data_IF_433449191116
#
_entry.id   IF_433449191116
#
_cell.length_a   1.000
_cell.length_b   1.000
_cell.length_c   1.000
_cell.angle_alpha   90.00
_cell.angle_beta   90.00
_cell.angle_gamma   90.00
#
_symmetry.space_group_name_H-M   'P 1'
#
loop_
_entity.id
_entity.type
_entity.pdbx_description
1 polymer ?
#
# COMPACT_ATOMS: atom_id res chain seq x y z
N UNK A 1 8.50 28.63 31.51
CA UNK A 1 8.41 29.08 30.44
C UNK A 1 6.63 28.07 29.87
N UNK A 2 5.92 28.03 29.39
CA UNK A 2 4.61 27.56 28.94
C UNK A 2 5.01 26.40 27.53
N UNK A 3 5.21 25.07 27.56
CA UNK A 3 5.06 24.78 25.97
C UNK A 3 4.03 24.58 25.39
N UNK A 4 4.05 24.83 24.39
CA UNK A 4 2.83 24.31 23.14
C UNK A 4 3.45 23.70 22.50
N UNK A 5 2.46 22.27 22.61
CA UNK A 5 2.62 21.32 21.08
C UNK A 5 2.10 21.84 20.08
N UNK A 6 2.49 21.47 18.95
CA UNK A 6 1.92 22.00 17.70
C UNK A 6 2.21 20.31 16.32
N UNK A 7 0.65 20.15 15.90
CA UNK A 7 1.35 19.88 14.73
C UNK A 7 2.14 20.15 13.66
N UNK A 8 2.57 19.15 13.11
CA UNK A 8 3.32 19.75 11.74
C UNK A 8 2.60 20.51 10.64
N UNK A 9 2.96 21.13 9.87
CA UNK A 9 2.48 21.77 8.66
C UNK A 9 2.27 20.68 7.70
N UNK A 10 3.21 20.09 7.57
CA UNK A 10 2.92 18.72 6.74
C UNK A 10 1.99 17.16 7.84
N UNK A 11 0.86 17.23 8.01
CA UNK A 11 0.16 16.37 8.08
C UNK A 11 -0.11 14.89 7.60
N UNK A 12 1.01 14.47 6.62
CA UNK A 12 0.92 13.29 5.69
C UNK A 12 1.35 12.04 6.79
N UNK A 13 0.41 11.04 6.66
CA UNK A 13 0.80 10.12 7.85
C UNK A 13 2.03 9.57 7.98
N UNK A 14 2.54 9.11 8.88
CA UNK A 14 3.69 8.94 9.29
C UNK A 14 4.86 9.80 10.15
N UNK A 15 6.21 9.77 10.30
CA UNK A 15 6.75 10.70 10.93
C UNK A 15 7.78 11.79 9.79
N UNK A 16 7.38 11.48 8.60
CA UNK A 16 8.17 12.34 7.10
C UNK A 16 7.80 13.79 7.48
N UNK A 17 6.88 14.64 7.75
CA UNK A 17 6.47 15.97 8.16
C UNK A 17 7.38 16.83 9.09
N UNK A 18 7.30 15.35 10.47
CA UNK A 18 8.05 15.87 11.30
C UNK A 18 9.46 16.14 11.16
N UNK A 19 9.98 15.36 10.86
CA UNK A 19 11.32 15.02 10.42
C UNK A 19 11.89 15.71 9.44
N UNK A 20 11.35 16.31 8.46
CA UNK A 20 11.32 17.51 7.32
C UNK A 20 11.30 19.07 7.97
N UNK A 21 10.27 18.98 9.11
CA UNK A 21 10.17 19.88 9.63
C UNK A 21 11.21 20.79 10.73
N UNK A 22 11.67 19.74 11.70
CA UNK A 22 13.15 19.55 12.38
C UNK A 22 14.16 19.64 11.93
N UNK A 23 14.48 19.26 10.64
CA UNK A 23 15.59 19.80 9.50
C UNK A 23 15.75 20.84 9.28
N UNK A 24 14.47 21.65 8.71
CA UNK A 24 14.44 23.00 8.32
C UNK A 24 14.93 24.04 9.20
N UNK A 25 15.14 23.99 10.47
CA UNK A 25 15.73 24.72 11.51
C UNK A 25 14.79 26.58 11.49
N UNK A 26 13.38 25.70 10.71
CA UNK A 26 12.08 27.12 10.98
C UNK A 26 11.24 26.83 11.79
N UNK A 27 11.35 27.07 13.35
CA UNK A 27 10.66 26.72 14.49
C UNK A 27 9.49 27.64 14.65
N UNK A 28 9.22 28.42 13.66
CA UNK A 28 7.94 29.23 13.69
C UNK A 28 7.04 28.41 12.62
N UNK A 29 7.51 27.32 11.91
CA UNK A 29 6.24 27.03 10.95
C UNK A 29 5.80 25.59 11.20
N UNK A 30 4.97 25.92 12.53
CA UNK A 30 4.06 24.84 12.88
C UNK A 30 2.46 25.37 12.69
N UNK A 31 1.94 24.13 12.80
CA UNK A 31 0.45 23.69 12.23
C UNK A 31 -0.46 24.16 13.74
N UNK A 32 -1.91 23.59 13.82
CA UNK A 32 -2.24 24.28 14.69
C UNK A 32 -1.60 23.41 16.13
N UNK A 33 -2.24 24.12 17.42
CA UNK A 33 -1.82 23.77 18.75
C UNK A 33 -2.56 22.63 19.12
N UNK A 34 -2.10 21.57 19.15
CA UNK A 34 -2.39 19.99 19.77
C UNK A 34 -2.58 19.95 21.23
N UNK A 35 -1.49 20.90 21.98
CA UNK A 35 -1.70 20.87 23.45
C UNK A 35 -1.27 21.77 23.66
N UNK A 36 -1.54 22.72 24.90
CA UNK A 36 -1.26 24.14 25.09
C UNK A 36 -1.09 24.09 26.62
N UNK A 37 -0.78 25.03 26.98
CA UNK A 37 -0.30 25.69 28.51
C UNK A 37 0.09 24.32 29.82
N UNK A 38 0.74 24.00 29.26
CA UNK A 38 2.06 22.72 29.62
C UNK A 38 3.12 23.56 30.46
N UNK A 39 3.29 23.47 31.71
CA UNK A 39 3.66 23.56 32.60
C UNK A 39 5.05 22.19 32.76
N UNK A 40 6.30 22.39 31.61
CA UNK A 40 7.00 21.24 31.84
C UNK A 40 8.52 21.66 32.95
N UNK A 41 8.23 20.98 34.17
CA UNK A 41 8.80 21.16 35.30
C UNK A 41 10.38 20.33 35.09
N UNK A 42 11.63 20.83 34.59
CA UNK A 42 12.72 20.67 34.44
C UNK A 42 12.64 19.02 33.25
N UNK A 43 13.58 19.45 32.12
CA UNK A 43 14.61 18.54 31.65
C UNK A 43 15.97 19.55 31.77
N UNK A 44 16.59 19.33 33.24
CA UNK A 44 17.83 19.49 33.05
C UNK A 44 18.64 18.34 33.77
N UNK A 45 18.89 17.59 33.25
CA UNK A 45 20.05 16.75 33.76
C UNK A 45 21.09 17.06 35.13
N UNK A 46 21.00 18.47 35.36
CA UNK A 46 22.12 19.04 35.89
C UNK A 46 21.94 20.89 35.87
N UNK A 47 22.48 21.75 36.57
CA UNK A 47 22.99 22.93 37.05
C UNK A 47 23.33 23.17 35.09
N UNK A 48 22.85 23.91 34.65
CA UNK A 48 23.90 24.63 33.49
C UNK A 48 23.53 26.02 33.21
N UNK A 49 25.06 26.78 32.85
CA UNK A 49 25.07 28.23 33.18
C UNK A 49 24.28 28.94 31.76
N UNK A 50 23.82 29.61 31.83
CA UNK A 50 23.01 30.67 30.97
C UNK A 50 23.55 30.85 30.02
N UNK A 51 22.78 30.17 29.08
CA UNK A 51 22.97 30.07 27.46
C UNK A 51 23.62 28.55 26.82
N UNK A 52 23.76 27.73 28.16
CA UNK A 52 24.18 26.17 27.56
C UNK A 52 22.95 25.42 27.67
N UNK A 53 21.72 25.21 26.49
CA UNK A 53 20.99 23.56 26.38
C UNK A 53 21.62 22.27 26.48
N UNK A 54 21.34 21.81 27.18
CA UNK A 54 22.06 19.83 27.25
C UNK A 54 21.25 19.29 26.38
N UNK A 55 21.38 19.06 24.98
CA UNK A 55 20.62 18.55 24.05
C UNK A 55 20.62 17.25 24.57
N UNK A 56 20.74 16.54 24.88
CA UNK A 56 21.04 15.32 25.75
C UNK A 56 19.64 14.42 25.77
N UNK A 57 19.44 13.63 24.54
CA UNK A 57 18.18 12.68 24.62
C UNK A 57 18.17 12.09 25.71
N UNK A 58 16.67 11.89 26.52
CA UNK A 58 16.84 10.89 28.04
C UNK A 58 16.84 9.63 27.48
N UNK A 59 17.41 8.97 29.33
CA UNK A 59 18.22 7.47 29.05
C UNK A 59 17.04 6.82 29.12
N UNK A 60 16.92 5.64 27.77
CA UNK A 60 16.02 4.40 27.28
C UNK A 60 15.60 3.82 29.17
N UNK A 61 14.34 4.28 28.64
CA UNK A 61 13.71 3.77 30.16
C UNK A 61 13.01 4.88 31.27
N UNK A 62 13.05 6.25 30.85
CA UNK A 62 12.54 7.59 31.05
C UNK A 62 11.01 7.35 31.34
N UNK A 63 10.53 7.55 32.32
CA UNK A 63 8.77 7.16 32.03
C UNK A 63 8.66 8.93 32.27
N UNK A 64 8.02 9.29 31.23
CA UNK A 64 7.49 10.78 31.04
C UNK A 64 5.86 10.96 32.46
N UNK A 65 5.61 11.62 33.34
CA UNK A 65 4.27 11.72 33.48
C UNK A 65 3.78 13.11 33.32
N UNK A 66 2.75 13.42 32.10
CA UNK A 66 2.42 14.71 32.31
C UNK A 66 1.12 14.94 33.31
N UNK A 67 0.97 15.81 33.97
CA UNK A 67 -0.03 16.09 35.30
C UNK A 67 -0.89 17.10 34.66
N UNK A 68 -2.18 17.47 34.04
CA UNK A 68 -3.09 18.45 33.58
C UNK A 68 -3.76 19.11 34.99
N UNK A 69 -3.22 20.76 34.88
CA UNK A 69 -4.29 21.22 36.24
C UNK A 69 -5.49 21.32 35.70
N UNK A 70 -5.92 20.77 34.68
CA UNK A 70 -7.15 20.75 33.91
C UNK A 70 -7.90 19.36 33.95
N UNK A 71 -8.12 18.49 34.54
CA UNK A 71 -8.81 17.35 34.69
C UNK A 71 -10.12 17.28 33.44
N UNK A 72 -10.50 16.56 33.24
CA UNK A 72 -11.58 16.36 32.83
C UNK A 72 -12.83 16.55 34.06
N UNK A 73 -13.70 17.89 33.49
CA UNK A 73 -14.85 18.05 34.71
C UNK A 73 -16.31 17.45 34.10
N UNK A 74 -17.08 17.38 35.59
CA UNK A 74 -18.14 16.91 35.13
C UNK A 74 -19.02 18.11 34.43
N UNK A 75 -19.56 17.84 32.81
CA UNK A 75 -19.88 18.36 32.03
C UNK A 75 -19.33 18.66 30.75
N UNK A 76 -18.11 18.10 30.63
CA UNK A 76 -16.80 18.19 29.44
C UNK A 76 -17.66 17.13 28.56
N UNK A 77 -17.73 17.50 27.03
CA UNK A 77 -18.21 16.33 26.08
C UNK A 77 -17.38 16.50 25.06
N UNK A 78 -17.11 15.00 24.42
CA UNK A 78 -16.06 14.79 23.47
C UNK A 78 -17.09 14.26 22.47
N UNK A 79 -16.27 14.89 21.51
CA UNK A 79 -16.96 14.16 19.91
C UNK A 79 -16.39 13.79 19.43
N UNK A 80 -16.27 12.30 18.93
CA UNK A 80 -15.21 12.12 18.21
C UNK A 80 -16.41 11.10 17.13
N UNK A 81 -16.44 11.23 15.23
CA UNK A 81 -16.89 11.62 14.24
C UNK A 81 -16.20 10.36 13.45
N UNK A 82 -16.48 9.50 13.21
CA UNK A 82 -16.02 8.99 12.06
C UNK A 82 -17.09 9.00 10.23
N UNK A 83 -17.58 10.27 10.63
CA UNK A 83 -18.56 10.50 9.20
C UNK A 83 -17.83 10.65 8.29
N UNK A 84 -17.53 9.98 7.39
CA UNK A 84 -16.92 10.12 5.95
C UNK A 84 -15.89 8.96 5.63
N UNK A 85 -15.48 8.31 6.98
CA UNK A 85 -14.53 7.12 7.26
C UNK A 85 -15.11 5.57 7.28
N UNK A 86 -16.60 5.98 6.47
CA UNK A 86 -16.83 4.52 5.89
C UNK A 86 -16.36 3.81 4.38
N UNK A 87 -16.52 2.56 4.33
CA UNK A 87 -16.60 2.26 2.47
C UNK A 87 -17.84 2.99 1.54
N UNK A 88 -17.61 3.47 0.58
CA UNK A 88 -18.21 3.85 -0.09
C UNK A 88 -17.81 4.51 -1.75
N UNK A 89 -19.16 3.47 -2.27
CA UNK A 89 -18.98 3.51 -4.14
C UNK A 89 -17.24 4.25 -4.46
N UNK A 90 -16.96 3.79 -5.04
CA UNK A 90 -15.87 4.29 -5.89
C UNK A 90 -16.73 5.38 -7.11
N UNK A 91 -16.18 6.70 -7.40
CA UNK A 91 -16.38 7.21 -8.47
C UNK A 91 -16.14 6.58 -9.71
N UNK A 92 -16.58 6.81 -10.89
CA UNK A 92 -16.47 6.67 -12.13
C UNK A 92 -14.46 6.93 -12.97
N UNK A 93 -14.30 8.24 -12.31
CA UNK A 93 -12.84 8.75 -12.58
C UNK A 93 -12.26 7.66 -11.78
N UNK A 94 -12.54 7.35 -10.23
CA UNK A 94 -11.47 6.64 -9.27
C UNK A 94 -11.60 4.68 -10.34
N UNK A 95 -12.87 4.03 -10.75
CA UNK A 95 -12.93 3.12 -11.08
C UNK A 95 -12.63 3.07 -12.63
N UNK A 96 -12.01 4.12 -12.89
CA UNK A 96 -10.98 3.88 -14.55
C UNK A 96 -9.67 4.35 -13.93
N UNK A 97 -9.05 5.00 -13.07
CA UNK A 97 -8.34 4.74 -12.45
C UNK A 97 -7.29 3.28 -12.09
N UNK A 98 -8.26 2.68 -11.27
CA UNK A 98 -7.99 1.50 -10.90
C UNK A 98 -7.81 0.15 -11.98
N UNK A 99 -7.91 0.45 -13.28
CA UNK A 99 -7.58 -0.01 -14.49
C UNK A 99 -6.35 -0.13 -14.81
N UNK A 100 -5.58 0.68 -14.46
CA UNK A 100 -4.20 0.79 -14.17
C UNK A 100 -3.41 -0.37 -13.19
N UNK A 101 -4.02 -0.49 -12.33
CA UNK A 101 -3.90 -1.40 -11.12
C UNK A 101 -3.43 -2.77 -11.46
N UNK A 102 -4.34 -3.79 -12.84
CA UNK A 102 -4.99 -4.43 -13.01
C UNK A 102 -3.25 -4.92 -13.78
N UNK A 103 -2.64 -5.90 -12.95
CA UNK A 103 -1.53 -6.96 -12.69
C UNK A 103 -1.64 -8.17 -13.13
N UNK A 104 -0.50 -9.06 -13.58
CA UNK A 104 -0.82 -10.58 -13.32
C UNK A 104 1.07 -10.65 -12.63
N UNK A 105 0.65 -12.06 -11.72
CA UNK A 105 1.88 -11.96 -10.81
C UNK A 105 1.88 -13.90 -10.80
N UNK A 106 3.14 -14.29 -10.69
CA UNK A 106 4.45 -13.38 -11.01
C UNK A 106 4.58 -12.98 -12.46
N UNK A 107 5.21 -11.70 -12.70
CA UNK A 107 5.58 -11.28 -13.50
C UNK A 107 6.75 -10.99 -13.74
N UNK A 108 8.31 -11.27 -14.81
CA UNK A 108 7.90 -12.60 -15.36
C UNK A 108 7.95 -14.03 -14.16
N UNK A 109 6.59 -14.73 -15.28
CA UNK A 109 6.94 -16.05 -14.44
C UNK A 109 8.33 -16.88 -14.81
N UNK A 110 8.74 -17.28 -13.48
CA UNK A 110 9.93 -17.97 -13.64
C UNK A 110 9.99 -19.62 -12.87
N UNK A 111 9.40 -20.61 -13.69
CA UNK A 111 9.39 -21.67 -13.43
C UNK A 111 8.66 -22.60 -12.45
N UNK A 112 8.44 -21.50 -11.46
CA UNK A 112 7.43 -21.85 -10.38
C UNK A 112 7.32 -20.70 -10.19
N UNK A 113 5.85 -20.85 -9.25
CA UNK A 113 4.99 -19.78 -8.47
C UNK A 113 4.53 -20.49 -7.01
N UNK A 114 4.04 -19.30 -6.20
CA UNK A 114 3.77 -19.22 -4.57
C UNK A 114 2.44 -20.00 -4.79
N UNK A 115 1.99 -20.07 -5.96
CA UNK A 115 0.25 -20.11 -6.06
C UNK A 115 0.35 -21.68 -6.59
N UNK A 116 1.45 -22.72 -6.83
CA UNK A 116 1.37 -23.88 -7.24
C UNK A 116 1.25 -25.14 -6.29
N UNK A 117 0.08 -25.67 -6.57
CA UNK A 117 -0.02 -26.96 -5.33
C UNK A 117 0.61 -28.23 -5.97
N UNK A 118 0.89 -28.37 -7.11
CA UNK A 118 1.43 -29.61 -8.05
C UNK A 118 2.32 -29.24 -8.51
N UNK A 119 3.56 -30.08 -8.66
CA UNK A 119 4.94 -29.49 -9.46
C UNK A 119 4.47 -30.01 -11.33
N UNK A 120 3.52 -30.67 -11.38
CA UNK A 120 2.55 -30.40 -12.64
C UNK A 120 1.57 -29.18 -13.18
N UNK A 121 1.51 -28.51 -12.48
CA UNK A 121 0.44 -27.66 -13.10
C UNK A 121 1.20 -26.04 -12.61
N UNK A 122 1.49 -24.97 -13.83
CA UNK A 122 2.48 -23.81 -13.66
C UNK A 122 0.63 -22.76 -13.80
N UNK A 123 1.01 -22.29 -12.61
CA UNK A 123 -0.03 -21.31 -11.97
C UNK A 123 0.87 -20.21 -11.76
N UNK A 124 -0.39 -18.53 -12.67
CA UNK A 124 -0.50 -17.02 -12.32
C UNK A 124 -1.67 -16.68 -12.13
N UNK A 125 -1.70 -15.45 -11.49
CA UNK A 125 -2.60 -15.21 -11.14
C UNK A 125 -3.00 -13.48 -11.37
N UNK A 126 -4.38 -13.25 -11.96
CA UNK A 126 -4.53 -11.96 -12.40
C UNK A 126 -4.77 -10.74 -11.05
N UNK A 127 -4.14 -9.83 -10.71
CA UNK A 127 -4.93 -8.91 -9.90
C UNK A 127 -5.49 -7.89 -9.95
N UNK A 128 -5.59 -7.24 -8.52
CA UNK A 128 -6.88 -5.93 -8.98
C UNK A 128 -8.05 -6.21 -9.84
N UNK A 129 -8.74 -7.29 -10.09
CA UNK A 129 -9.38 -7.65 -11.27
C UNK A 129 -11.22 -7.28 -10.27
N UNK A 130 -11.55 -6.70 -11.38
CA UNK A 130 -13.32 -6.06 -11.06
C UNK A 130 -13.92 -7.64 -11.22
N UNK A 131 -14.78 -7.20 -11.09
CA UNK A 131 -15.82 -8.43 -10.99
C UNK A 131 -16.26 -9.29 -12.55
N UNK A 132 -16.04 -8.46 -13.30
CA UNK A 132 -16.28 -8.78 -14.52
C UNK A 132 -15.18 -8.30 -15.20
N UNK A 133 -14.95 -8.98 -16.61
CA UNK A 133 -13.59 -9.19 -17.50
C UNK A 133 -13.28 -10.17 -18.60
N UNK A 134 -13.21 -9.43 -19.68
CA UNK A 134 -12.59 -10.39 -20.67
C UNK A 134 -10.84 -10.37 -20.76
N UNK A 135 -10.64 -11.20 -20.86
CA UNK A 135 -8.75 -11.60 -21.12
C UNK A 135 -8.21 -12.41 -21.84
N UNK A 136 -7.71 -11.27 -22.77
CA UNK A 136 -7.27 -12.23 -23.77
C UNK A 136 -5.79 -12.11 -24.44
N UNK A 137 -4.79 -13.31 -24.00
CA UNK A 137 -3.49 -13.49 -24.20
C UNK A 137 -3.11 -13.52 -25.45
N UNK A 138 -2.23 -13.04 -26.09
CA UNK A 138 -1.64 -13.08 -27.44
C UNK A 138 0.27 -13.29 -27.24
N UNK A 139 0.54 -14.06 -28.18
CA UNK A 139 1.85 -13.45 -28.84
C UNK A 139 2.48 -12.10 -29.23
N UNK A 140 3.64 -11.94 -28.79
CA UNK A 140 4.45 -11.02 -29.36
C UNK A 140 3.69 -10.34 -31.14
N UNK A 141 3.39 -11.85 -32.02
CA UNK A 141 3.28 -11.67 -33.60
C UNK A 141 1.20 -11.57 -33.46
N UNK A 142 0.93 -10.82 -32.39
CA UNK A 142 -0.77 -11.02 -32.29
C UNK A 142 -1.37 -12.74 -32.60
N UNK A 143 -0.92 -13.94 -32.25
CA UNK A 143 -1.36 -14.59 -32.65
C UNK A 143 -2.57 -14.77 -31.47
N UNK A 144 -3.96 -15.03 -31.13
CA UNK A 144 -4.55 -15.13 -30.10
C UNK A 144 -4.18 -16.37 -29.22
N UNK A 145 -3.95 -16.82 -27.78
CA UNK A 145 -3.62 -18.14 -27.31
C UNK A 145 -4.32 -18.61 -26.70
N UNK A 146 -5.20 -17.79 -25.83
CA UNK A 146 -6.59 -18.45 -24.87
C UNK A 146 -7.24 -17.45 -24.59
N UNK A 147 -8.70 -17.03 -24.44
CA UNK A 147 -9.33 -16.49 -23.94
C UNK A 147 -10.47 -16.67 -22.37
N UNK A 148 -10.11 -15.64 -21.65
CA UNK A 148 -10.76 -15.88 -20.35
C UNK A 148 -11.58 -14.90 -19.83
N UNK A 149 -12.91 -15.42 -19.57
CA UNK A 149 -14.19 -14.81 -18.74
C UNK A 149 -13.79 -14.80 -17.65
N UNK A 150 -13.91 -13.95 -16.73
CA UNK A 150 -14.25 -13.42 -15.78
C UNK A 150 -15.30 -13.02 -15.06
N UNK A 151 -16.60 -13.48 -13.94
CA UNK A 151 -17.35 -13.39 -13.87
C UNK A 151 -17.74 -14.00 -12.52
N UNK A 152 -16.91 -13.08 -11.52
CA UNK A 152 -16.90 -13.40 -9.42
C UNK A 152 -16.62 -12.27 -8.87
N UNK A 153 -16.94 -11.96 -8.34
CA UNK A 153 -16.27 -11.06 -7.02
C UNK A 153 -15.37 -11.21 -6.23
N UNK A 154 -14.72 -12.19 -6.78
CA UNK A 154 -12.95 -12.10 -6.40
C UNK A 154 -12.04 -10.87 -7.15
N UNK A 155 -11.55 -10.14 -6.12
CA UNK A 155 -10.29 -9.36 -7.05
C UNK A 155 -9.26 -10.22 -7.41
N UNK A 156 -9.43 -11.45 -7.70
CA UNK A 156 -7.96 -12.15 -8.64
C UNK A 156 -8.74 -13.48 -9.62
N UNK A 157 -8.25 -13.65 -10.38
CA UNK A 157 -8.50 -14.56 -11.31
C UNK A 157 -7.29 -15.46 -11.52
N UNK A 158 -6.97 -16.86 -11.45
CA UNK A 158 -6.39 -17.97 -11.72
C UNK A 158 -5.73 -18.38 -13.17
N UNK A 159 -4.76 -18.20 -13.86
CA UNK A 159 -4.65 -19.03 -14.96
C UNK A 159 -3.10 -19.97 -15.06
N UNK A 160 -3.86 -21.31 -16.05
CA UNK A 160 -2.70 -22.03 -15.58
C UNK A 160 -1.47 -22.32 -16.76
N UNK A 161 -1.39 -20.69 -17.11
CA UNK A 161 -0.72 -20.83 -18.42
C UNK A 161 -0.65 -21.98 -19.71
N UNK A 162 -2.09 -21.87 -20.41
CA UNK A 162 -2.41 -22.84 -20.93
C UNK A 162 -2.96 -22.03 -22.16
N UNK A 163 -3.04 -22.65 -23.60
CA UNK A 163 -3.75 -22.20 -24.86
C UNK A 163 -4.95 -23.16 -24.33
N UNK A 164 -5.70 -22.30 -25.07
CA UNK A 164 -7.18 -22.62 -25.46
C UNK A 164 -7.76 -23.96 -25.43
N UNK A 165 -6.49 -24.85 -26.29
CA UNK A 165 -7.10 -26.44 -26.65
C UNK A 165 -6.32 -27.02 -24.73
N UNK A 166 -6.00 -26.32 -24.03
CA UNK A 166 -5.33 -26.72 -22.91
C UNK A 166 -3.69 -27.31 -22.66
N UNK A 167 -3.42 -27.09 -24.11
CA UNK A 167 -1.66 -26.71 -24.68
C UNK A 167 -0.87 -26.13 -22.91
N UNK A 168 0.63 -26.62 -22.55
CA UNK A 168 1.24 -25.48 -21.62
C UNK A 168 1.73 -24.75 -22.54
N UNK A 169 1.47 -23.56 -22.62
CA UNK A 169 2.45 -22.24 -23.25
C UNK A 169 3.86 -22.50 -23.56
N UNK A 170 5.04 -22.01 -24.43
CA UNK A 170 6.17 -21.98 -24.53
C UNK A 170 6.93 -20.89 -22.74
N UNK A 171 8.06 -20.55 -23.35
CA UNK A 171 8.67 -19.30 -22.54
C UNK A 171 8.90 -18.45 -23.45
N UNK A 172 8.69 -17.37 -23.26
CA UNK A 172 8.29 -16.12 -24.35
C UNK A 172 7.53 -14.75 -23.54
N UNK A 173 7.43 -13.58 -24.43
CA UNK A 173 6.91 -12.78 -24.27
C UNK A 173 5.52 -13.16 -24.74
N UNK A 174 4.47 -12.63 -24.37
CA UNK A 174 3.22 -12.32 -23.96
C UNK A 174 2.47 -10.70 -23.94
N UNK A 175 1.27 -10.59 -24.67
CA UNK A 175 0.36 -9.45 -24.81
C UNK A 175 -0.85 -10.16 -23.72
N UNK A 176 -1.24 -9.09 -22.75
CA UNK A 176 -2.52 -9.53 -22.30
C UNK A 176 -3.18 -8.30 -22.23
N UNK A 177 -4.39 -8.82 -23.49
CA UNK A 177 -5.27 -7.44 -23.26
C UNK A 177 -6.75 -7.96 -22.03
N UNK A 178 -6.83 -6.77 -21.38
CA UNK A 178 -7.97 -6.99 -20.13
C UNK A 178 -9.28 -5.89 -20.44
N UNK A 179 -10.19 -6.47 -21.19
CA UNK A 179 -11.08 -5.20 -21.50
C UNK A 179 -12.08 -5.63 -20.34
N UNK A 180 -12.74 -4.12 -19.40
CA UNK A 180 -13.86 -4.48 -18.58
C UNK A 180 -14.83 -3.41 -19.00
N UNK A 181 -16.26 -4.53 -18.98
CA UNK A 181 -17.42 -3.71 -19.73
C UNK A 181 -17.61 -2.64 -19.62
N UNK A 182 -17.78 -1.38 -19.86
CA UNK A 182 -18.35 0.14 -19.19
C UNK A 182 -17.44 0.72 -18.68
N UNK A 183 -15.77 -0.08 -18.50
CA UNK A 183 -14.75 0.88 -17.71
C UNK A 183 -13.95 1.33 -18.82
N UNK A 184 -13.45 0.30 -19.37
CA UNK A 184 -12.35 0.37 -20.50
C UNK A 184 -11.29 -0.91 -20.77
N UNK A 185 -10.02 -0.65 -21.32
CA UNK A 185 -8.87 -1.80 -21.60
C UNK A 185 -7.86 -1.76 -21.03
N UNK A 186 -7.21 -2.58 -20.49
CA UNK A 186 -5.60 -2.47 -19.90
C UNK A 186 -4.52 -3.51 -20.65
N UNK A 187 -3.61 -3.48 -21.12
CA UNK A 187 -2.96 -3.93 -21.62
C UNK A 187 -1.24 -4.34 -21.00
N UNK A 188 -1.25 -5.52 -20.75
CA UNK A 188 -0.05 -5.83 -19.84
C UNK A 188 1.18 -6.95 -20.67
N UNK A 189 2.22 -6.25 -20.42
CA UNK A 189 3.36 -6.85 -20.63
C UNK A 189 3.61 -8.15 -19.77
N UNK A 190 3.55 -9.55 -20.49
CA UNK A 190 3.49 -10.32 -19.74
C UNK A 190 5.21 -11.52 -19.95
N UNK A 191 6.25 -11.63 -19.15
CA UNK A 191 7.23 -12.78 -19.26
C UNK A 191 7.19 -13.88 -19.12
N UNK A 192 7.35 -15.33 -19.75
CA UNK A 192 7.42 -16.63 -19.63
C UNK A 192 8.46 -17.44 -19.67
N UNK A 193 9.12 -17.90 -18.75
CA UNK A 193 10.47 -18.79 -18.40
C UNK A 193 9.73 -20.08 -17.87
N UNK A 194 9.81 -21.56 -18.62
CA UNK A 194 9.29 -22.57 -18.29
C UNK A 194 10.49 -23.11 -17.58
N UNK A 195 10.10 -24.32 -16.61
CA UNK A 195 11.30 -25.22 -15.95
C UNK A 195 11.27 -25.99 -17.31
N UNK A 196 12.40 -27.17 -17.58
CA UNK A 196 12.84 -28.06 -17.98
C UNK A 196 11.78 -29.36 -17.63
N UNK A 197 11.02 -29.21 -18.00
CA UNK A 197 10.06 -30.45 -17.79
C UNK A 197 11.06 -32.13 -17.60
N UNK A 198 10.52 -32.51 -16.49
CA UNK A 198 11.76 -33.62 -15.85
C UNK A 198 10.69 -34.18 -15.53
N UNK A 199 10.53 -35.68 -16.33
CA UNK A 199 9.62 -36.51 -15.88
C UNK A 199 11.00 -37.89 -14.95
N UNK A 200 10.36 -37.59 -14.38
CA UNK A 200 10.58 -39.06 -12.73
C UNK A 200 10.21 -40.48 -14.14
N UNK A 201 11.48 -41.00 -14.60
CA UNK A 201 11.32 -41.97 -15.55
C UNK A 201 12.01 -42.96 -14.25
N UNK A 202 10.84 -44.11 -13.45
CA UNK A 202 11.02 -44.85 -12.83
C UNK A 202 12.25 -46.00 -12.87
#
# INVERSE_FOLDING_TARGET
DWIYWYAPVDETPGESGYQAWAASGDYGNVGTHTFGRMVFVNWNGGTTASGGFSDTMPEAGSVFRINTTKPNQPGDTFSLSTAGLGARAETLEEQIADLDEIGISPNPYKGASAYEVSQLVDQVRFTNMPNQATIRVFSLNGTLITTLEKNSSSKTFSWDLTTEEGLPIASGMYLVHVDVPGLGERIIKFGVIKKRVQLNTF
#
